data_IF_181314381092
#
_entry.id   IF_181314381092
#
_cell.length_a   1.000
_cell.length_b   1.000
_cell.length_c   1.000
_cell.angle_alpha   90.00
_cell.angle_beta   90.00
_cell.angle_gamma   90.00
#
_symmetry.space_group_name_H-M   'P 1'
#
loop_
_entity.id
_entity.type
_entity.pdbx_description
1 polymer ?
#
# COMPACT_ATOMS: atom_id res chain seq x y z
N UNK A 1 34.90 19.10 26.91
CA UNK A 1 33.58 19.38 25.63
C UNK A 1 32.52 18.44 26.89
N UNK A 2 31.13 19.55 27.09
CA UNK A 2 29.83 18.28 27.00
C UNK A 2 29.60 17.82 25.47
N UNK A 3 28.82 16.50 25.75
CA UNK A 3 28.45 15.93 24.76
C UNK A 3 27.30 16.05 25.11
N UNK A 4 26.36 17.55 24.84
CA UNK A 4 25.10 17.63 24.51
C UNK A 4 24.52 16.75 23.77
N UNK A 5 23.89 15.72 24.61
CA UNK A 5 23.07 14.85 23.70
C UNK A 5 21.62 15.65 22.94
N UNK A 6 21.41 15.71 21.67
CA UNK A 6 20.29 16.59 21.30
C UNK A 6 19.05 16.43 22.02
N UNK A 7 18.48 17.88 22.27
CA UNK A 7 17.28 17.69 23.38
C UNK A 7 16.44 17.07 22.82
N UNK A 8 16.18 15.92 23.48
CA UNK A 8 14.89 15.26 22.93
C UNK A 8 13.77 15.87 23.43
N UNK A 9 12.64 15.90 22.24
CA UNK A 9 11.57 16.61 22.61
C UNK A 9 9.96 15.93 22.32
N UNK A 10 8.95 16.40 22.47
CA UNK A 10 7.60 15.55 22.11
C UNK A 10 7.61 15.62 20.53
N UNK A 11 7.95 16.62 19.77
CA UNK A 11 8.25 16.72 18.60
C UNK A 11 9.17 15.75 18.23
N UNK A 12 10.11 15.55 18.09
CA UNK A 12 11.04 14.14 17.62
C UNK A 12 10.39 12.92 17.67
N UNK A 13 9.66 12.85 18.68
CA UNK A 13 8.50 11.58 18.46
C UNK A 13 7.29 11.47 17.74
N UNK A 14 6.95 12.72 17.77
CA UNK A 14 5.85 12.49 16.64
C UNK A 14 6.61 12.75 15.04
N UNK A 15 7.38 13.18 15.00
CA UNK A 15 8.17 13.33 13.15
C UNK A 15 8.56 11.77 13.46
N UNK A 16 8.98 11.01 14.16
CA UNK A 16 9.56 9.70 13.86
C UNK A 16 7.83 8.86 13.55
N UNK A 17 7.27 9.02 14.55
CA UNK A 17 6.02 7.94 14.34
C UNK A 17 5.34 8.93 12.65
N UNK A 18 5.12 9.91 12.73
CA UNK A 18 4.89 10.38 11.25
C UNK A 18 6.00 10.05 9.95
N UNK A 19 6.88 9.60 10.38
CA UNK A 19 8.07 8.95 9.22
C UNK A 19 7.64 7.42 9.20
N UNK A 20 7.52 6.70 10.17
CA UNK A 20 7.04 5.42 10.31
C UNK A 20 5.87 5.22 9.61
N UNK A 21 4.71 5.81 9.80
CA UNK A 21 3.59 6.30 9.11
C UNK A 21 3.29 6.41 8.10
N UNK A 22 4.24 7.19 7.15
CA UNK A 22 4.24 7.55 5.69
C UNK A 22 4.91 6.45 5.27
N UNK A 23 5.94 5.95 5.65
CA UNK A 23 6.74 5.09 5.39
C UNK A 23 7.80 5.11 5.10
N UNK A 24 8.59 6.49 5.44
CA UNK A 24 9.71 7.30 5.14
C UNK A 24 10.90 6.50 5.84
N UNK A 25 10.05 5.74 7.03
CA UNK A 25 11.26 4.79 7.38
C UNK A 25 10.29 3.43 8.29
N UNK A 26 11.15 2.63 8.18
CA UNK A 26 11.07 1.53 8.55
C UNK A 26 10.96 0.94 10.23
N UNK A 27 10.41 -0.12 10.43
CA UNK A 27 11.05 0.19 12.18
C UNK A 27 12.37 -0.85 12.60
N UNK A 28 12.66 -0.88 11.46
CA UNK A 28 14.42 -1.27 12.07
C UNK A 28 15.43 -0.11 11.65
N UNK A 29 15.08 0.84 10.68
CA UNK A 29 15.52 2.40 10.29
C UNK A 29 15.49 3.14 12.09
N UNK A 30 13.82 3.19 11.96
CA UNK A 30 13.85 3.84 13.25
C UNK A 30 14.83 3.32 14.63
N UNK A 31 14.31 2.10 14.76
CA UNK A 31 15.25 1.00 15.74
C UNK A 31 16.85 1.97 15.87
N UNK A 32 17.87 1.17 14.61
CA UNK A 32 18.82 1.90 14.55
C UNK A 32 19.21 3.50 14.63
N UNK A 33 17.99 4.10 14.61
CA UNK A 33 18.48 6.01 14.65
C UNK A 33 18.33 5.98 16.24
N UNK A 34 17.62 5.72 16.81
CA UNK A 34 17.02 5.43 18.40
C UNK A 34 18.13 4.87 18.96
N UNK A 35 18.67 4.15 18.90
CA UNK A 35 19.49 3.09 19.52
C UNK A 35 20.32 4.11 20.47
N UNK A 36 21.13 4.93 19.82
CA UNK A 36 22.09 5.80 21.17
C UNK A 36 21.17 6.75 22.29
N UNK A 37 20.00 7.19 21.44
CA UNK A 37 19.31 8.41 22.43
C UNK A 37 17.90 7.63 22.71
N UNK A 38 17.34 6.38 23.20
CA UNK A 38 16.48 5.64 23.60
C UNK A 38 16.56 4.37 24.07
N UNK A 39 16.57 4.24 25.05
CA UNK A 39 16.47 2.53 25.82
C UNK A 39 15.25 1.80 25.50
N UNK A 40 14.76 1.52 24.81
CA UNK A 40 13.57 0.71 24.34
C UNK A 40 14.08 -0.78 25.75
N UNK A 41 12.84 -1.16 26.68
CA UNK A 41 13.27 -2.47 27.13
C UNK A 41 13.08 -3.89 25.96
N UNK A 42 14.14 -4.22 26.32
CA UNK A 42 14.63 -5.36 25.79
C UNK A 42 13.54 -6.27 25.46
N UNK A 43 12.86 -6.45 26.31
CA UNK A 43 11.40 -7.16 26.44
C UNK A 43 10.78 -6.90 25.30
N UNK A 44 10.31 -5.39 24.99
CA UNK A 44 9.67 -5.19 24.01
C UNK A 44 10.33 -5.36 22.40
N UNK A 45 11.40 -5.13 22.32
CA UNK A 45 12.32 -5.55 21.32
C UNK A 45 12.36 -6.46 20.63
N UNK A 46 11.87 -7.91 21.41
CA UNK A 46 11.92 -9.37 21.17
C UNK A 46 10.40 -9.55 21.20
N UNK A 47 9.81 -9.11 21.44
CA UNK A 47 8.42 -9.38 20.98
C UNK A 47 7.90 -9.24 19.59
N UNK A 48 7.58 -10.30 18.72
CA UNK A 48 7.46 -9.99 17.25
C UNK A 48 5.62 -9.72 17.65
N UNK A 49 5.72 -8.19 16.51
CA UNK A 49 3.92 -7.89 16.37
C UNK A 49 3.72 -6.68 17.74
N UNK A 50 5.07 -6.34 18.38
CA UNK A 50 5.38 -4.72 18.79
C UNK A 50 4.98 -3.88 17.94
N UNK A 51 3.98 -3.07 17.79
CA UNK A 51 3.76 -1.69 16.79
C UNK A 51 4.93 -0.58 17.72
N UNK A 52 5.29 -0.26 17.00
CA UNK A 52 6.39 1.19 16.81
C UNK A 52 5.76 2.65 16.92
N UNK A 53 4.87 2.60 16.75
CA UNK A 53 3.99 3.48 17.33
C UNK A 53 3.97 3.55 18.70
N UNK A 54 3.77 2.40 19.25
CA UNK A 54 3.58 1.95 20.55
C UNK A 54 4.94 2.00 21.70
N UNK A 55 5.81 1.85 20.59
CA UNK A 55 7.14 1.56 20.96
C UNK A 55 7.71 2.60 21.71
N UNK A 56 7.61 3.94 20.54
CA UNK A 56 7.54 5.28 20.49
C UNK A 56 7.05 5.89 21.93
N UNK A 57 5.69 5.52 21.52
CA UNK A 57 5.16 6.35 22.64
C UNK A 57 4.95 6.01 24.02
N UNK A 58 5.87 4.83 24.48
CA UNK A 58 5.65 4.52 25.62
C UNK A 58 7.72 5.14 26.19
N UNK A 59 8.38 4.91 25.32
CA UNK A 59 9.66 5.65 25.48
C UNK A 59 9.65 6.95 25.58
N UNK A 60 8.40 8.04 25.14
CA UNK A 60 8.32 9.55 24.98
C UNK A 60 7.40 9.33 26.75
N UNK A 61 6.79 8.55 27.22
CA UNK A 61 6.13 8.86 28.23
C UNK A 61 7.14 8.66 29.19
N UNK A 62 8.10 7.80 29.00
CA UNK A 62 8.89 7.11 29.88
C UNK A 62 10.37 8.51 30.55
N UNK A 63 10.59 9.29 29.41
CA UNK A 63 11.13 10.59 29.44
C UNK A 63 10.09 11.68 29.83
N UNK A 64 8.67 11.64 29.23
CA UNK A 64 8.08 13.03 30.06
C UNK A 64 6.48 12.45 29.57
N UNK A 65 5.49 12.43 30.62
CA UNK A 65 3.75 12.13 30.63
C UNK A 65 3.35 13.38 29.67
N UNK A 66 4.13 14.78 29.55
CA UNK A 66 3.71 15.32 28.67
C UNK A 66 4.08 15.45 27.31
N UNK A 67 5.19 14.37 27.37
CA UNK A 67 5.15 14.45 25.66
C UNK A 67 4.22 13.41 25.00
N UNK A 68 3.38 12.08 26.22
CA UNK A 68 2.54 11.59 25.54
C UNK A 68 1.41 12.38 25.10
N UNK A 69 1.03 12.79 25.90
CA UNK A 69 -0.03 13.93 26.07
C UNK A 69 -0.38 14.36 24.42
N UNK A 70 1.23 15.02 24.35
CA UNK A 70 1.20 15.89 22.55
C UNK A 70 1.75 14.69 21.42
N UNK A 71 2.17 13.71 21.89
CA UNK A 71 1.54 12.79 20.53
C UNK A 71 0.18 12.33 20.73
N UNK A 72 -0.34 11.91 21.48
CA UNK A 72 -2.06 11.45 21.32
C UNK A 72 -2.76 12.96 20.97
N UNK A 73 -2.70 14.04 21.03
CA UNK A 73 -2.95 15.30 20.49
C UNK A 73 -2.11 15.61 18.95
N UNK A 74 -1.42 15.28 18.69
CA UNK A 74 -1.08 15.22 17.04
C UNK A 74 -1.11 14.44 16.21
N UNK A 75 -1.26 12.91 16.64
CA UNK A 75 -1.01 11.76 15.98
C UNK A 75 -2.48 11.56 15.78
N UNK A 76 -3.38 11.95 14.82
CA UNK A 76 -4.51 11.69 14.41
C UNK A 76 -4.34 11.05 13.23
N UNK A 77 -5.66 10.23 12.69
CA UNK A 77 -6.33 10.06 11.66
C UNK A 77 -6.04 11.32 10.41
N UNK A 78 -5.13 11.11 10.31
CA UNK A 78 -5.26 12.80 9.15
C UNK A 78 -4.05 12.21 7.79
N UNK A 79 -3.68 13.30 6.94
CA UNK A 79 -3.04 12.76 5.54
C UNK A 79 -1.85 12.28 5.68
N UNK A 80 -1.10 13.15 6.83
CA UNK A 80 0.45 13.04 7.27
C UNK A 80 0.35 11.98 8.25
N UNK A 81 -0.35 10.82 8.39
CA UNK A 81 -0.65 9.53 9.07
C UNK A 81 -0.81 8.44 8.54
N UNK A 82 -0.98 8.30 7.13
CA UNK A 82 -1.14 7.12 6.35
C UNK A 82 -0.27 7.07 5.32
N UNK A 83 0.29 5.38 4.72
CA UNK A 83 0.91 4.57 3.98
C UNK A 83 0.92 6.07 2.50
N UNK A 84 2.29 6.48 2.19
CA UNK A 84 2.15 7.13 1.40
C UNK A 84 2.92 6.24 -0.29
N UNK A 85 2.46 7.15 -1.19
CA UNK A 85 3.62 5.85 -2.39
C UNK A 85 4.96 5.67 -2.23
N UNK A 86 5.72 6.82 -1.86
CA UNK A 86 6.77 6.56 -1.38
C UNK A 86 6.93 5.98 -0.50
N UNK A 87 6.22 5.89 0.87
CA UNK A 87 6.39 5.12 1.67
C UNK A 87 6.27 3.12 1.33
N UNK A 88 5.18 2.97 0.12
CA UNK A 88 4.80 1.79 -0.60
C UNK A 88 6.26 1.51 -1.23
N UNK A 89 6.78 2.21 -1.92
CA UNK A 89 7.79 2.00 -2.67
C UNK A 89 9.30 1.69 -1.68
N UNK A 90 9.19 2.15 -0.60
CA UNK A 90 9.77 2.37 0.73
C UNK A 90 10.13 1.19 1.16
N UNK A 91 9.32 0.69 1.86
CA UNK A 91 8.95 -0.43 1.92
C UNK A 91 8.81 -1.99 1.50
N UNK A 92 8.80 -2.03 0.22
CA UNK A 92 8.58 -2.67 -0.76
C UNK A 92 9.95 -3.20 -1.20
N UNK A 93 10.80 -2.06 -1.08
CA UNK A 93 12.43 -2.49 -1.45
C UNK A 93 13.25 -2.68 -0.40
N UNK A 94 12.60 -2.64 0.98
CA UNK A 94 12.96 -2.61 2.14
C UNK A 94 12.67 -4.85 2.39
N UNK A 95 11.46 -4.70 1.81
CA UNK A 95 10.84 -6.07 1.95
C UNK A 95 11.90 -7.13 0.83
N UNK A 96 12.10 -6.79 -0.12
CA UNK A 96 13.13 -7.74 -1.27
C UNK A 96 14.71 -7.48 -0.55
N UNK A 97 14.90 -6.70 -0.17
CA UNK A 97 16.07 -6.46 0.60
C UNK A 97 16.86 -7.51 1.49
N UNK A 98 15.49 -8.03 2.04
CA UNK A 98 15.14 -8.86 3.40
C UNK A 98 15.55 -7.49 4.66
N UNK A 99 15.17 -6.48 4.63
CA UNK A 99 15.39 -5.56 5.82
C UNK A 99 13.70 -4.96 6.46
N UNK A 100 12.86 -5.86 6.23
CA UNK A 100 11.68 -5.97 6.81
C UNK A 100 11.11 -7.39 6.49
N UNK A 101 9.74 -8.23 7.06
CA UNK A 101 9.12 -9.40 6.79
C UNK A 101 7.98 -8.82 5.75
N UNK A 102 7.13 -10.17 5.55
CA UNK A 102 6.22 -9.84 4.73
C UNK A 102 4.93 -8.75 5.75
N UNK A 103 5.32 -9.66 7.43
CA UNK A 103 4.36 -9.19 7.99
C UNK A 103 4.80 -8.03 8.50
N UNK A 104 5.52 -7.66 8.80
CA UNK A 104 5.82 -5.82 8.98
C UNK A 104 5.22 -5.21 7.88
N UNK A 105 5.34 -5.36 6.64
CA UNK A 105 4.75 -4.78 5.22
C UNK A 105 3.14 -4.62 5.81
N UNK A 106 2.68 -5.69 6.21
CA UNK A 106 1.12 -5.99 6.48
C UNK A 106 0.53 -5.10 7.72
N UNK A 107 1.42 -5.19 8.46
CA UNK A 107 1.31 -4.37 10.06
C UNK A 107 1.20 -3.05 9.46
N UNK A 108 2.16 -2.29 9.10
CA UNK A 108 2.62 -1.34 8.57
C UNK A 108 1.66 -0.58 7.83
N UNK A 109 1.29 -1.41 6.53
CA UNK A 109 0.08 -1.03 5.28
C UNK A 109 -1.34 -1.04 5.98
N UNK A 110 -1.45 -1.39 6.83
CA UNK A 110 -2.99 -1.75 7.95
C UNK A 110 -2.85 -1.35 8.84
N UNK A 111 -2.25 -0.29 9.52
CA UNK A 111 -2.23 0.36 10.45
C UNK A 111 -3.36 1.12 11.11
N UNK A 112 -3.69 1.87 9.56
CA UNK A 112 -4.95 2.64 9.48
C UNK A 112 -6.00 1.36 9.72
N UNK A 113 -6.67 1.28 10.59
CA UNK A 113 -8.05 0.23 10.28
C UNK A 113 -9.14 1.48 10.29
N UNK A 114 -9.82 1.00 9.42
CA UNK A 114 -11.40 1.76 9.11
C UNK A 114 -12.13 1.20 9.83
N UNK A 115 -12.51 1.44 10.79
CA UNK A 115 -13.89 0.88 11.10
C UNK A 115 -15.34 0.74 9.96
N UNK A 116 -15.85 -0.28 10.01
CA UNK A 116 -16.89 -0.52 8.45
C UNK A 116 -17.90 0.23 8.10
N UNK A 117 -17.93 1.43 8.98
CA UNK A 117 -18.95 2.23 8.92
C UNK A 117 -18.19 3.60 8.13
N UNK A 118 -17.13 3.56 8.51
CA UNK A 118 -16.19 5.23 8.06
C UNK A 118 -15.65 4.74 6.88
N UNK A 119 -15.66 5.80 6.23
CA UNK A 119 -15.58 5.91 4.66
C UNK A 119 -13.87 6.38 4.68
N UNK A 120 -12.76 5.99 4.08
CA UNK A 120 -11.55 6.55 3.88
C UNK A 120 -11.33 7.71 2.73
N UNK A 121 -12.34 7.66 2.39
CA UNK A 121 -12.50 9.04 0.98
C UNK A 121 -11.47 10.10 1.43
N UNK A 122 -10.69 10.31 0.75
CA UNK A 122 -9.93 12.33 1.09
C UNK A 122 -9.09 11.66 2.18
N UNK A 123 -8.55 10.26 2.87
CA UNK A 123 -7.64 10.51 3.72
C UNK A 123 -6.21 9.96 3.06
N UNK A 124 -6.35 8.94 1.99
CA UNK A 124 -5.02 8.90 1.62
C UNK A 124 -4.86 9.57 0.34
N UNK A 125 -4.05 10.75 -0.02
CA UNK A 125 -3.81 11.05 -1.04
C UNK A 125 -3.24 10.47 -2.58
N UNK A 126 -3.11 9.19 -2.32
CA UNK A 126 -3.39 8.38 -3.39
C UNK A 126 -4.28 6.69 -3.36
N UNK A 127 -5.33 6.83 -4.27
CA UNK A 127 -5.86 5.71 -4.67
C UNK A 127 -5.45 4.47 -4.63
N UNK A 128 -4.35 4.40 -5.39
CA UNK A 128 -3.54 3.52 -5.68
C UNK A 128 -2.87 2.76 -4.47
N UNK A 129 -2.07 3.84 -3.77
CA UNK A 129 -1.69 3.34 -2.36
C UNK A 129 -2.79 2.60 -1.19
N UNK A 130 -4.29 3.60 -1.41
CA UNK A 130 -5.45 3.06 -0.25
C UNK A 130 -6.07 1.41 -0.88
N UNK A 131 -5.72 1.42 -2.16
CA UNK A 131 -6.13 0.13 -2.82
C UNK A 131 -5.10 -0.85 -2.19
N UNK A 132 -4.09 -1.09 -2.61
CA UNK A 132 -2.60 -1.39 -2.34
C UNK A 132 -2.84 -2.00 -0.52
N UNK A 133 -2.71 -1.12 0.22
CA UNK A 133 -2.46 -1.15 1.73
C UNK A 133 -4.24 -1.67 1.85
N UNK A 134 -5.33 -0.78 2.42
CA UNK A 134 -6.67 -1.64 2.72
C UNK A 134 -6.98 -2.96 2.22
N UNK A 135 -7.06 -2.96 0.96
CA UNK A 135 -8.25 -3.69 -0.10
C UNK A 135 -7.07 -4.91 -0.90
N UNK A 136 -6.29 -4.79 -1.32
CA UNK A 136 -5.07 -5.95 -1.76
C UNK A 136 -4.25 -6.48 -1.06
N UNK A 137 -3.49 -5.92 -0.46
CA UNK A 137 -2.42 -7.05 0.62
C UNK A 137 -2.81 -7.38 1.61
N UNK A 138 -4.42 -6.82 2.21
CA UNK A 138 -4.75 -7.64 3.36
C UNK A 138 -5.53 -9.05 2.73
N UNK A 139 -6.16 -9.04 1.39
CA UNK A 139 -7.16 -9.81 1.16
C UNK A 139 -5.95 -10.92 0.51
N UNK A 140 -4.76 -10.70 -0.37
CA UNK A 140 -3.97 -11.32 -0.86
C UNK A 140 -2.56 -12.13 -0.14
N UNK A 141 -2.52 -11.56 1.00
CA UNK A 141 -1.56 -11.63 1.56
C UNK A 141 -0.31 -12.42 1.63
N UNK A 142 -1.13 -14.31 2.02
CA UNK A 142 -0.51 -15.14 1.92
C UNK A 142 -0.35 -16.21 0.52
N UNK A 143 -0.74 -15.13 -0.48
CA UNK A 143 -0.85 -15.80 -1.64
C UNK A 143 0.15 -14.89 -2.53
N UNK A 144 0.84 -13.91 -2.25
CA UNK A 144 1.95 -12.96 -2.95
C UNK A 144 3.30 -13.63 -2.09
N UNK A 145 4.18 -13.54 -3.73
CA UNK A 145 5.21 -13.94 -3.72
C UNK A 145 6.04 -12.83 -3.54
N UNK A 146 7.83 -13.23 -3.73
CA UNK A 146 8.55 -12.27 -4.25
C UNK A 146 8.55 -11.54 -5.11
N UNK A 147 7.84 -12.48 -6.46
CA UNK A 147 7.81 -12.15 -7.67
C UNK A 147 6.71 -11.01 -7.75
N UNK A 148 5.20 -11.10 -7.51
CA UNK A 148 4.35 -9.97 -7.19
C UNK A 148 4.98 -9.37 -5.82
N UNK A 149 5.41 -9.06 -5.78
CA UNK A 149 5.91 -7.76 -4.83
C UNK A 149 7.26 -6.92 -5.65
N UNK A 150 7.86 -7.81 -6.29
CA UNK A 150 8.84 -6.93 -7.55
C UNK A 150 7.83 -6.32 -8.61
N UNK A 151 6.76 -6.67 -8.85
CA UNK A 151 5.68 -6.03 -10.09
C UNK A 151 4.83 -5.13 -9.38
N UNK A 152 4.43 -5.22 -8.41
CA UNK A 152 3.94 -4.03 -7.44
C UNK A 152 4.99 -3.26 -7.50
N UNK A 153 6.11 -3.25 -7.05
CA UNK A 153 7.03 -2.12 -6.83
C UNK A 153 7.40 -1.48 -8.23
N UNK A 154 7.45 -2.11 -8.88
CA UNK A 154 7.68 -1.60 -10.54
C UNK A 154 6.43 -0.92 -11.24
N UNK A 155 5.59 -1.26 -10.70
CA UNK A 155 4.33 -0.19 -11.13
C UNK A 155 3.97 1.12 -10.06
N UNK A 156 4.49 0.75 -9.13
CA UNK A 156 4.34 1.92 -8.44
C UNK A 156 5.39 3.01 -8.51
N UNK A 157 6.53 2.60 -8.81
CA UNK A 157 7.77 3.51 -9.35
C UNK A 157 7.28 4.29 -10.55
N UNK A 158 6.30 3.57 -11.82
CA UNK A 158 6.64 4.09 -13.45
C UNK A 158 5.39 5.27 -13.07
N UNK A 159 4.38 5.40 -12.35
CA UNK A 159 3.22 6.57 -11.65
C UNK A 159 2.93 6.75 -13.04
N UNK A 160 2.13 5.41 -13.37
CA UNK A 160 1.17 5.56 -14.61
C UNK A 160 -0.06 6.53 -14.87
N UNK A 161 0.37 7.58 -13.66
CA UNK A 161 -0.51 8.81 -13.69
C UNK A 161 -2.32 8.81 -14.08
N UNK A 162 -2.54 7.02 -13.72
CA UNK A 162 -3.93 6.73 -13.52
C UNK A 162 -4.53 5.66 -13.06
N UNK A 163 -5.07 6.13 -11.92
CA UNK A 163 -4.88 5.58 -10.66
C UNK A 163 -6.08 3.71 -11.26
N UNK A 164 -6.94 4.11 -12.02
CA UNK A 164 -7.47 3.14 -12.32
C UNK A 164 -6.75 1.73 -12.82
N UNK A 165 -5.86 2.08 -13.72
CA UNK A 165 -5.22 1.37 -14.67
C UNK A 165 -4.51 0.73 -13.90
N UNK A 166 -3.76 1.24 -12.47
CA UNK A 166 -2.62 0.75 -11.65
C UNK A 166 -3.46 -0.33 -11.10
N UNK A 167 -4.59 0.45 -10.37
CA UNK A 167 -5.43 -0.54 -9.57
C UNK A 167 -5.74 -1.70 -10.36
N UNK A 168 -6.35 -1.98 -11.69
CA UNK A 168 -6.39 -3.06 -12.26
C UNK A 168 -5.09 -3.85 -12.48
N UNK A 169 -3.50 -3.55 -12.73
CA UNK A 169 -3.00 -4.38 -13.01
C UNK A 169 -2.31 -4.68 -12.00
N UNK A 170 -2.81 -4.42 -10.59
CA UNK A 170 -2.25 -4.96 -9.11
C UNK A 170 -2.97 -6.26 -8.96
N UNK A 171 -4.08 -6.11 -9.64
CA UNK A 171 -5.06 -7.06 -9.30
C UNK A 171 -4.71 -7.85 -9.94
N UNK A 172 -4.66 -7.86 -10.99
CA UNK A 172 -4.15 -8.82 -12.32
C UNK A 172 -2.87 -10.07 -12.56
N UNK A 173 -1.91 -9.09 -11.25
CA UNK A 173 -0.97 -10.07 -10.85
C UNK A 173 -1.29 -11.45 -10.17
N UNK A 174 -2.22 -11.58 -9.78
CA UNK A 174 -2.79 -12.47 -9.38
C UNK A 174 -3.43 -13.49 -10.59
N UNK A 175 -2.80 -14.72 -10.94
CA UNK A 175 -3.65 -15.44 -11.83
C UNK A 175 -4.55 -16.09 -11.88
N UNK A 176 -5.57 -16.12 -10.25
CA UNK A 176 -6.67 -16.37 -10.10
C UNK A 176 -7.86 -15.37 -10.22
N UNK A 177 -7.18 -14.04 -10.50
CA UNK A 177 -8.03 -13.11 -10.76
C UNK A 177 -7.95 -12.68 -12.46
N UNK A 178 -6.62 -12.88 -12.96
CA UNK A 178 -6.09 -13.02 -14.74
C UNK A 178 -6.85 -13.72 -15.15
N UNK A 179 -7.10 -15.20 -15.11
CA UNK A 179 -7.81 -15.63 -16.11
C UNK A 179 -8.83 -15.83 -16.02
N UNK A 180 -9.89 -15.54 -15.08
CA UNK A 180 -11.29 -15.28 -15.23
C UNK A 180 -11.46 -13.80 -16.16
N UNK A 181 -10.51 -12.24 -15.78
CA UNK A 181 -10.77 -11.54 -16.15
C UNK A 181 -10.56 -11.55 -17.62
N UNK A 182 -9.50 -12.29 -18.14
CA UNK A 182 -9.12 -12.32 -19.58
C UNK A 182 -10.49 -13.45 -20.17
N UNK A 183 -10.62 -14.69 -19.72
CA UNK A 183 -12.33 -15.25 -20.13
C UNK A 183 -13.17 -14.76 -20.34
N UNK A 184 -13.53 -13.69 -19.22
CA UNK A 184 -14.48 -12.53 -19.20
C UNK A 184 -14.26 -11.63 -20.30
N UNK A 185 -13.46 -10.70 -20.83
CA UNK A 185 -13.17 -9.94 -22.17
C UNK A 185 -13.36 -10.88 -23.31
N UNK A 186 -12.59 -12.02 -23.06
CA UNK A 186 -12.90 -12.90 -24.67
C UNK A 186 -14.02 -12.97 -24.87
N UNK A 187 -14.78 -13.50 -23.91
CA UNK A 187 -16.37 -13.70 -24.34
C UNK A 187 -17.22 -12.13 -24.64
N UNK A 188 -16.84 -11.59 -23.96
CA UNK A 188 -17.58 -9.74 -24.37
C UNK A 188 -17.28 -9.67 -25.72
N UNK A 189 -16.02 -10.07 -26.09
CA UNK A 189 -15.83 -9.13 -27.44
C UNK A 189 -16.62 -10.27 -28.57
N UNK A 190 -16.57 -11.83 -28.20
CA UNK A 190 -17.27 -12.48 -29.24
C UNK A 190 -18.50 -12.63 -29.81
N UNK A 191 -19.09 -12.82 -27.82
CA UNK A 191 -20.43 -13.11 -28.06
C UNK A 191 -20.89 -11.39 -27.96
N UNK A 192 -22.30 -11.26 -28.75
CA UNK A 192 -22.92 -9.85 -28.78
C UNK A 192 -23.46 -9.24 -27.15
N UNK A 193 -22.73 -9.36 -26.02
CA UNK A 193 -23.18 -9.26 -24.59
C UNK A 193 -23.03 -7.58 -24.79
N UNK A 194 -24.23 -7.60 -23.51
CA UNK A 194 -24.47 -6.10 -23.35
C UNK A 194 -23.74 -5.46 -22.99
N UNK A 195 -23.32 -4.21 -22.86
CA UNK A 195 -22.80 -3.29 -22.00
C UNK A 195 -22.89 -3.18 -20.51
N UNK A 196 -24.16 -3.59 -20.25
CA UNK A 196 -24.59 -4.00 -19.03
C UNK A 196 -24.10 -5.03 -18.31
N UNK A 197 -23.84 -6.24 -18.95
CA UNK A 197 -22.85 -7.39 -18.59
C UNK A 197 -21.63 -7.04 -18.20
N UNK A 198 -20.81 -5.91 -18.92
CA UNK A 198 -19.83 -5.71 -18.50
C UNK A 198 -19.83 -4.71 -17.63
N UNK A 199 -20.77 -3.79 -17.19
CA UNK A 199 -20.70 -3.03 -16.00
C UNK A 199 -20.93 -3.97 -14.77
N UNK A 200 -21.88 -4.76 -14.84
CA UNK A 200 -22.24 -5.46 -13.73
C UNK A 200 -20.92 -6.57 -13.18
N UNK A 201 -19.87 -6.38 -14.74
CA UNK A 201 -18.60 -7.55 -13.92
C UNK A 201 -17.71 -6.70 -13.41
N UNK A 202 -17.54 -5.33 -14.15
CA UNK A 202 -16.60 -4.33 -13.71
C UNK A 202 -17.05 -2.99 -12.08
N UNK A 203 -18.43 -3.41 -11.85
CA UNK A 203 -18.64 -2.99 -10.61
C UNK A 203 -18.26 -4.22 -9.37
N UNK A 204 -18.43 -5.11 -9.89
CA UNK A 204 -18.91 -6.07 -8.88
C UNK A 204 -16.97 -6.42 -8.73
N UNK A 205 -16.08 -6.44 -9.74
CA UNK A 205 -14.44 -6.47 -9.64
C UNK A 205 -13.71 -5.48 -9.22
N UNK A 206 -14.17 -4.28 -9.84
CA UNK A 206 -13.04 -2.86 -9.52
C UNK A 206 -13.80 -2.01 -8.84
N UNK A 207 -15.37 -2.04 -9.47
CA UNK A 207 -16.30 -1.07 -8.55
C UNK A 207 -16.34 0.29 -9.33
N UNK A 208 -16.53 0.08 -10.70
CA UNK A 208 -16.39 1.15 -11.65
C UNK A 208 -17.23 0.43 -13.18
N UNK A 209 -17.74 1.29 -13.58
CA UNK A 209 -18.61 1.14 -14.89
C UNK A 209 -17.83 1.02 -15.82
N UNK A 210 -18.13 0.72 -17.15
CA UNK A 210 -17.45 0.69 -18.96
C UNK A 210 -17.05 2.33 -18.99
N UNK A 211 -17.87 3.52 -18.46
CA UNK A 211 -17.48 4.31 -18.94
C UNK A 211 -16.42 5.08 -18.18
N UNK A 212 -16.05 4.18 -16.89
CA UNK A 212 -14.68 5.08 -16.36
C UNK A 212 -13.53 3.69 -16.50
N UNK A 213 -13.92 2.89 -17.00
CA UNK A 213 -12.77 1.69 -17.82
C UNK A 213 -11.66 1.91 -18.37
N UNK A 214 -10.62 1.72 -18.18
CA UNK A 214 -9.70 2.97 -18.83
C UNK A 214 -8.95 2.08 -19.94
N UNK A 215 -9.58 1.02 -20.21
CA UNK A 215 -9.05 0.15 -21.43
C UNK A 215 -10.16 -0.09 -22.80
N UNK A 216 -11.63 0.89 -22.60
CA UNK A 216 -13.02 0.64 -22.95
C UNK A 216 -12.65 0.86 -24.60
N UNK A 217 -11.76 1.79 -24.98
CA UNK A 217 -11.00 2.16 -26.38
C UNK A 217 -10.73 0.88 -27.39
N UNK A 218 -9.10 0.06 -26.82
CA UNK A 218 -8.92 -0.57 -26.91
C UNK A 218 -9.79 -1.81 -27.08
N UNK A 219 -10.48 -1.96 -25.92
CA UNK A 219 -11.29 -3.42 -26.16
C UNK A 219 -12.50 -3.72 -27.16
N UNK A 220 -13.25 -2.10 -27.56
CA UNK A 220 -13.60 -1.97 -28.76
C UNK A 220 -13.02 -1.84 -30.29
N UNK A 221 -11.94 -1.76 -30.03
CA UNK A 221 -10.97 -1.71 -31.29
C UNK A 221 -10.77 -3.30 -31.48
N UNK A 222 -10.53 -3.36 -30.43
CA UNK A 222 -10.51 -5.64 -30.41
C UNK A 222 -11.87 -6.18 -30.80
N UNK A 223 -12.77 -5.83 -31.20
CA UNK A 223 -14.16 -6.28 -31.80
C UNK A 223 -13.75 -6.78 -32.95
N UNK A 224 -13.55 -8.61 -32.59
CA UNK A 224 -12.97 -9.29 -34.10
C UNK A 224 -11.76 -9.76 -34.24
N UNK A 225 -11.23 -9.42 -33.25
CA UNK A 225 -9.89 -10.35 -33.37
C UNK A 225 -9.51 -9.94 -31.41
N UNK A 226 -10.27 -11.12 -31.06
CA UNK A 226 -10.14 -12.03 -29.83
C UNK A 226 -8.67 -12.47 -29.54
N UNK A 227 -8.20 -13.09 -30.61
CA UNK A 227 -6.46 -13.23 -30.32
C UNK A 227 -5.64 -12.01 -29.64
N UNK A 228 -5.90 -10.94 -30.02
CA UNK A 228 -4.74 -10.11 -29.49
C UNK A 228 -5.59 -9.27 -28.27
N UNK A 229 -6.72 -10.05 -27.05
CA UNK A 229 -6.32 -9.53 -26.17
C UNK A 229 -5.54 -10.14 -25.54
N UNK A 230 -4.55 -11.36 -25.71
CA UNK A 230 -3.49 -11.65 -24.64
C UNK A 230 -2.69 -10.68 -24.34
N UNK A 231 -2.08 -9.90 -25.90
CA UNK A 231 -1.27 -8.85 -26.18
C UNK A 231 -1.62 -7.54 -25.32
N UNK A 232 -2.99 -6.92 -25.25
CA UNK A 232 -3.29 -6.08 -24.50
C UNK A 232 -3.38 -6.39 -23.19
N UNK A 233 -3.32 -7.20 -22.59
CA UNK A 233 -3.43 -7.81 -21.07
C UNK A 233 -2.07 -7.31 -20.76
N UNK A 234 -1.32 -8.23 -21.46
CA UNK A 234 0.08 -8.05 -21.54
C UNK A 234 0.86 -6.42 -21.42
N UNK A 235 -0.01 -5.57 -22.39
CA UNK A 235 0.48 -4.28 -22.16
C UNK A 235 -0.26 -3.53 -21.16
N UNK A 236 -1.08 -4.16 -20.23
CA UNK A 236 -1.60 -3.82 -18.94
C UNK A 236 -0.33 -4.26 -17.82
N UNK A 237 0.06 -5.60 -17.92
CA UNK A 237 0.84 -5.73 -17.10
C UNK A 237 2.26 -5.73 -17.43
N UNK A 238 2.62 -4.85 -18.55
CA UNK A 238 4.04 -4.86 -18.98
C UNK A 238 4.30 -3.27 -19.47
N UNK A 239 3.52 -2.78 -18.78
CA UNK A 239 3.89 -1.24 -18.45
C UNK A 239 5.37 -1.04 -17.79
N UNK A 240 5.43 -2.68 -16.78
CA UNK A 240 6.41 -2.38 -15.92
C UNK A 240 8.17 -2.99 -17.17
N UNK A 241 7.98 -3.32 -17.99
CA UNK A 241 9.47 -3.38 -18.87
C UNK A 241 9.73 -2.61 -20.02
N UNK A 242 10.17 -1.43 -19.37
CA UNK A 242 11.53 -0.66 -20.31
C UNK A 242 12.13 0.22 -19.39
#
# INVERSE_FOLDING_TARGET
MKNESPSVTSTYFIELIKAYLQGTKTRKEILEETTEVLEFDSFLLMEDGIDVTYLLTEAARDMSETFYLDIVNNINHSTDTVPTRAGVIHHLQALLQGGISKQDLLEWATWYSIDEDQLSAGIFDDFTVEFFCLDFLPAYFAELSNKNFRQVLQLFTMNVNDPLKEKIAILLLLEKERQPFLFFLRNYIQSSNSIDTLDLYLMKKFGMDHQSFPYMQELTELKGHPEKLEVLLEKVMLQTEH
#
